data_IF_333758866084
#
_entry.id   IF_333758866084
#
_cell.length_a   1.000
_cell.length_b   1.000
_cell.length_c   1.000
_cell.angle_alpha   90.00
_cell.angle_beta   90.00
_cell.angle_gamma   90.00
#
_symmetry.space_group_name_H-M   'P 1'
#
loop_
_entity.id
_entity.type
_entity.pdbx_description
1 polymer ?
#
# COMPACT_ATOMS: atom_id res chain seq x y z
N UNK A 1 -14.63 17.81 12.63
CA UNK A 1 -13.38 18.40 12.74
C UNK A 1 -12.89 18.03 11.08
N UNK A 2 -12.48 18.96 10.38
CA UNK A 2 -12.47 19.70 9.20
C UNK A 2 -11.31 19.49 8.06
N UNK A 3 -11.77 18.50 7.27
CA UNK A 3 -10.75 17.56 6.25
C UNK A 3 -10.48 18.41 5.64
N UNK A 4 -8.63 18.56 5.92
CA UNK A 4 -7.66 19.74 5.19
C UNK A 4 -7.26 18.57 4.12
N UNK A 5 -8.01 18.89 2.94
CA UNK A 5 -6.89 18.37 1.83
C UNK A 5 -7.36 18.47 0.28
N UNK A 6 -7.00 19.56 -0.23
CA UNK A 6 -7.09 19.12 -1.89
C UNK A 6 -6.06 19.72 -2.39
N UNK A 7 -4.76 18.73 -2.23
CA UNK A 7 -3.41 19.43 -2.59
C UNK A 7 -3.21 18.62 -4.37
N UNK A 8 -3.89 18.18 -4.71
CA UNK A 8 -3.63 18.43 -6.25
C UNK A 8 -3.20 16.91 -7.13
N UNK A 9 -2.84 15.89 -6.15
CA UNK A 9 -2.39 14.82 -7.15
C UNK A 9 -0.96 14.89 -7.17
N UNK A 10 0.04 15.50 -6.80
CA UNK A 10 1.16 15.49 -6.30
C UNK A 10 2.23 16.54 -8.26
N UNK A 11 3.10 16.54 -8.68
CA UNK A 11 3.56 17.40 -9.48
C UNK A 11 2.94 17.68 -10.77
N UNK A 12 2.07 16.86 -11.13
CA UNK A 12 0.72 16.73 -12.00
C UNK A 12 -0.49 15.20 -11.88
N UNK A 13 -0.86 15.42 -11.10
CA UNK A 13 -1.85 14.26 -10.75
C UNK A 13 -1.09 13.31 -10.44
N UNK A 14 0.45 13.19 -11.22
CA UNK A 14 1.11 11.74 -10.85
C UNK A 14 2.09 11.43 -9.69
N UNK A 15 1.70 11.41 -8.37
CA UNK A 15 1.82 11.53 -7.11
C UNK A 15 0.41 10.65 -6.99
N UNK A 16 -0.59 11.31 -7.07
CA UNK A 16 -2.19 10.23 -7.15
C UNK A 16 -1.90 9.18 -7.43
N UNK A 17 -1.45 9.47 -8.99
CA UNK A 17 -1.48 7.75 -9.65
C UNK A 17 -1.08 6.53 -9.00
N UNK A 18 0.33 6.99 -8.77
CA UNK A 18 0.84 5.99 -7.88
C UNK A 18 0.86 5.78 -6.60
N UNK A 19 -0.21 6.52 -5.82
CA UNK A 19 -0.38 6.54 -4.64
C UNK A 19 -1.80 5.54 -4.66
N UNK A 20 -2.33 5.35 -5.76
CA UNK A 20 -3.71 4.73 -6.39
C UNK A 20 -3.40 3.32 -6.70
N UNK A 21 -2.21 3.08 -7.87
CA UNK A 21 -1.70 2.08 -8.07
C UNK A 21 -0.98 1.12 -7.06
N UNK A 22 -0.56 1.74 -5.74
CA UNK A 22 0.35 1.25 -5.23
C UNK A 22 -0.74 0.23 -4.33
N UNK A 23 -1.69 1.10 -3.95
CA UNK A 23 -2.89 0.57 -3.34
C UNK A 23 -3.49 -0.64 -3.36
N UNK A 24 -4.13 -0.20 -5.04
CA UNK A 24 -4.50 -1.52 -5.44
C UNK A 24 -3.83 -2.47 -6.03
N UNK A 25 -2.61 -2.33 -5.78
CA UNK A 25 -1.39 -3.48 -6.48
C UNK A 25 -1.48 -4.01 -4.74
N UNK A 26 -1.34 -3.47 -3.53
CA UNK A 26 -1.12 -3.88 -2.35
C UNK A 26 -2.44 -4.11 -2.03
N UNK A 27 -3.70 -4.26 -2.21
CA UNK A 27 -5.08 -4.72 -2.07
C UNK A 27 -5.53 -6.02 -2.32
N UNK A 28 -4.72 -5.98 -3.98
CA UNK A 28 -4.55 -7.30 -5.08
C UNK A 28 -4.24 -8.40 -3.88
N UNK A 29 -2.71 -8.38 -3.54
CA UNK A 29 -2.31 -9.48 -2.70
C UNK A 29 -3.18 -9.65 -1.55
N UNK A 30 -3.15 -8.49 -0.72
CA UNK A 30 -4.12 -8.71 0.59
C UNK A 30 -5.16 -9.86 0.56
N UNK A 31 -6.08 -9.44 -0.77
CA UNK A 31 -7.33 -10.04 -0.60
C UNK A 31 -7.15 -11.75 -1.05
N UNK A 32 -6.23 -12.08 -1.63
CA UNK A 32 -5.68 -12.82 -2.34
C UNK A 32 -4.82 -14.22 -0.97
N UNK A 33 -5.85 -15.29 -0.69
CA UNK A 33 -5.30 -16.55 0.36
C UNK A 33 -4.35 -16.93 -0.15
N UNK A 34 -3.91 -16.79 -1.52
CA UNK A 34 -2.44 -17.88 -2.04
C UNK A 34 -1.46 -16.88 -2.37
N UNK A 35 -1.87 -15.69 -2.29
CA UNK A 35 -0.75 -14.88 -2.97
C UNK A 35 0.87 -15.13 -1.94
N UNK A 36 1.80 -15.48 -1.95
CA UNK A 36 2.92 -15.24 -1.51
C UNK A 36 3.08 -13.44 -1.00
N UNK A 37 3.24 -13.28 0.40
CA UNK A 37 3.55 -11.80 0.79
C UNK A 37 4.39 -11.56 2.08
N UNK A 38 4.79 -10.62 2.41
CA UNK A 38 5.95 -10.10 3.11
C UNK A 38 5.29 -10.86 4.62
N UNK A 39 4.00 -10.64 4.53
CA UNK A 39 3.04 -10.62 5.74
C UNK A 39 3.14 -12.55 6.31
N UNK A 40 3.10 -12.95 5.45
CA UNK A 40 3.14 -14.83 5.08
C UNK A 40 4.65 -15.26 5.25
N UNK A 41 5.70 -14.61 5.02
CA UNK A 41 7.03 -15.07 4.98
C UNK A 41 7.39 -14.77 6.24
N UNK A 42 7.34 -13.61 7.02
CA UNK A 42 7.94 -13.32 8.73
C UNK A 42 6.88 -14.03 9.42
N UNK A 43 5.58 -14.39 9.53
CA UNK A 43 4.86 -15.59 10.14
C UNK A 43 5.77 -17.06 10.00
N UNK A 44 6.04 -17.21 8.37
CA UNK A 44 6.79 -18.65 8.44
C UNK A 44 8.22 -18.54 9.25
N UNK A 45 8.67 -17.32 9.31
CA UNK A 45 10.13 -16.97 9.62
C UNK A 45 9.72 -17.35 11.49
N UNK A 46 8.46 -16.74 12.37
CA UNK A 46 7.93 -17.03 13.15
C UNK A 46 7.56 -18.17 14.01
N UNK A 47 7.20 -19.41 12.81
CA UNK A 47 7.00 -20.74 13.30
C UNK A 47 5.22 -20.54 13.11
N UNK A 48 4.64 -19.79 12.89
CA UNK A 48 3.06 -19.71 12.71
C UNK A 48 2.87 -20.41 11.45
N UNK A 49 2.21 -21.05 11.04
CA UNK A 49 0.88 -21.62 9.92
C UNK A 49 0.75 -20.32 8.98
N UNK A 50 1.12 -19.52 8.64
CA UNK A 50 0.54 -18.59 7.84
C UNK A 50 0.50 -19.08 6.49
N UNK A 51 -1.06 -18.21 5.29
CA UNK A 51 -0.31 -17.73 4.21
C UNK A 51 -0.86 -17.22 3.52
N UNK A 52 -0.84 -16.84 2.18
CA UNK A 52 -1.99 -15.46 1.56
C UNK A 52 -1.34 -14.66 1.93
N UNK A 53 -2.27 -13.47 1.69
CA UNK A 53 -2.32 -12.29 1.72
C UNK A 53 -3.07 -11.82 3.22
N UNK A 54 -2.69 -10.42 4.02
CA UNK A 54 -3.00 -9.77 4.81
C UNK A 54 -4.43 -8.93 4.35
N UNK A 55 -5.49 -8.90 4.96
CA UNK A 55 -6.71 -8.37 4.83
C UNK A 55 -6.95 -6.85 6.03
N UNK A 56 -5.54 -5.84 5.86
CA UNK A 56 -5.72 -4.92 7.12
C UNK A 56 -6.62 -3.51 6.21
N UNK A 57 -6.28 -2.69 7.00
CA UNK A 57 -6.58 -0.68 6.31
C UNK A 57 -5.36 -0.84 5.68
N UNK A 58 -5.20 -0.40 4.26
CA UNK A 58 -4.06 0.21 3.40
C UNK A 58 -4.20 1.87 3.40
N UNK A 59 -3.28 2.40 3.95
CA UNK A 59 -3.48 3.91 3.03
C UNK A 59 -1.87 3.97 2.59
N UNK A 60 -1.89 5.06 1.38
CA UNK A 60 -0.32 5.25 0.77
C UNK A 60 -0.59 6.52 0.75
N UNK A 61 1.11 7.28 0.73
CA UNK A 61 1.17 8.52 0.39
C UNK A 61 2.27 8.37 -0.37
N UNK A 62 2.30 9.36 -1.26
CA UNK A 62 3.32 9.35 -2.50
C UNK A 62 3.77 10.78 -2.43
N UNK A 63 4.75 11.41 -2.52
CA UNK A 63 5.27 12.58 -2.75
C UNK A 63 7.60 12.45 -3.42
N UNK A 64 7.26 13.84 -4.21
CA UNK A 64 8.48 13.59 -4.90
C UNK A 64 9.09 14.97 -3.96
N UNK A 65 10.57 14.22 -3.81
CA UNK A 65 11.76 14.76 -3.00
C UNK A 65 12.30 15.29 -4.56
N UNK A 66 12.08 16.93 -4.24
CA UNK A 66 13.08 17.97 -5.48
C UNK A 66 14.48 18.45 -4.55
N UNK A 67 15.61 18.29 -5.36
CA UNK A 67 16.81 19.11 -4.68
C UNK A 67 16.23 20.41 -4.95
N UNK A 68 16.52 21.14 -4.20
CA UNK A 68 16.34 22.48 -4.71
C UNK A 68 17.70 23.89 -4.56
#
# INVERSE_FOLDING_TARGET
>A
MGGGGDRTGGANGGMQLVADELMEAARAIAVDPWAESPYMEHAIEEGLPTEGGKLDDISVVAALCRRV
#
